data_IF_906782392030
#
_entry.id   IF_906782392030
#
_cell.length_a   1.000
_cell.length_b   1.000
_cell.length_c   1.000
_cell.angle_alpha   90.00
_cell.angle_beta   90.00
_cell.angle_gamma   90.00
#
_symmetry.space_group_name_H-M   'P 1'
#
loop_
_entity.id
_entity.type
_entity.pdbx_description
1 polymer ?
#
# COMPACT_ATOMS: atom_id res chain seq x y z
N UNK A 1 -9.37 14.52 2.97
CA UNK A 1 -9.07 14.31 1.30
C UNK A 1 -7.43 14.51 1.53
N UNK A 2 -7.05 13.76 2.56
CA UNK A 2 -5.54 13.48 2.27
C UNK A 2 -4.86 12.38 2.38
N UNK A 3 -3.76 12.25 1.63
CA UNK A 3 -2.96 11.28 2.69
C UNK A 3 -1.66 11.40 3.31
N UNK A 4 -1.56 10.77 4.27
CA UNK A 4 -0.78 11.14 5.19
C UNK A 4 0.01 9.89 5.39
N UNK A 5 1.15 9.97 6.37
CA UNK A 5 2.20 8.77 6.71
C UNK A 5 2.66 8.78 8.02
N UNK A 6 2.32 7.47 9.09
CA UNK A 6 2.80 7.36 10.58
C UNK A 6 3.61 6.24 10.70
N UNK A 7 4.23 6.07 11.40
CA UNK A 7 4.90 4.82 11.96
C UNK A 7 4.37 4.68 13.45
N UNK A 8 4.29 3.51 13.78
CA UNK A 8 3.74 2.87 15.07
C UNK A 8 4.52 1.93 15.34
N UNK A 9 5.42 2.11 16.89
CA UNK A 9 6.42 1.04 17.37
C UNK A 9 7.42 0.97 16.37
N UNK A 10 8.14 1.57 15.60
CA UNK A 10 9.08 1.74 14.87
C UNK A 10 9.21 3.13 13.89
N UNK A 11 10.39 3.64 13.81
CA UNK A 11 10.85 4.97 13.07
C UNK A 11 10.75 5.06 11.68
N UNK A 12 10.32 4.34 10.83
CA UNK A 12 10.40 4.20 9.68
C UNK A 12 9.12 5.11 9.00
N UNK A 13 9.41 5.83 8.37
CA UNK A 13 8.76 6.77 7.33
C UNK A 13 9.40 6.20 5.78
N UNK A 14 8.72 6.36 5.03
CA UNK A 14 9.00 6.66 3.53
C UNK A 14 9.83 8.00 2.98
N UNK A 15 10.81 7.69 1.97
CA UNK A 15 11.75 9.08 1.37
C UNK A 15 10.32 9.76 0.33
N UNK A 16 10.43 11.03 0.06
CA UNK A 16 9.70 11.79 -1.16
C UNK A 16 8.53 11.55 -0.76
N UNK A 17 7.55 11.80 0.18
CA UNK A 17 6.58 11.50 0.33
C UNK A 17 5.16 12.69 -0.57
N UNK A 18 5.70 13.08 -1.00
CA UNK A 18 5.13 14.76 -1.90
C UNK A 18 4.90 13.43 -2.98
N UNK A 19 5.73 13.16 -3.69
CA UNK A 19 5.96 12.32 -4.93
C UNK A 19 4.72 11.34 -4.43
N UNK A 20 5.06 10.89 -3.48
CA UNK A 20 3.97 9.36 -3.38
C UNK A 20 2.76 9.94 -3.05
N UNK A 21 2.45 10.98 -2.21
CA UNK A 21 0.96 11.91 -1.97
C UNK A 21 0.28 11.82 -3.58
N UNK A 22 1.09 12.71 -4.42
CA UNK A 22 0.90 12.98 -5.87
C UNK A 22 0.35 11.57 -6.94
N UNK A 23 1.20 10.43 -6.62
CA UNK A 23 1.01 9.43 -7.02
C UNK A 23 -0.70 8.74 -6.40
N UNK A 24 -0.81 8.60 -5.57
CA UNK A 24 -2.20 7.56 -4.51
C UNK A 24 -2.62 8.72 -5.52
N UNK A 25 -2.96 10.12 -5.24
CA UNK A 25 -4.16 10.76 -5.73
C UNK A 25 -4.56 10.56 -6.98
N UNK A 26 -3.55 10.13 -8.04
CA UNK A 26 -3.84 10.52 -9.70
C UNK A 26 -4.08 8.77 -9.65
N UNK A 27 -3.47 7.95 -8.84
CA UNK A 27 -4.08 6.32 -9.08
C UNK A 27 -5.87 6.75 -8.87
N UNK A 28 -6.14 7.11 -7.57
CA UNK A 28 -7.91 7.05 -7.17
C UNK A 28 -8.33 7.31 -8.20
N UNK A 29 -7.87 8.61 -8.63
CA UNK A 29 -8.57 9.38 -9.93
C UNK A 29 -8.44 9.15 -10.87
N UNK A 30 -7.84 7.94 -11.26
CA UNK A 30 -7.72 7.01 -12.65
C UNK A 30 -8.57 5.47 -13.01
N UNK A 31 -8.40 5.53 -11.13
CA UNK A 31 -9.68 4.71 -11.21
C UNK A 31 -10.98 4.92 -10.63
N UNK A 32 -11.05 6.18 -12.01
CA UNK A 32 -12.54 6.86 -11.55
C UNK A 32 -13.39 7.51 -9.91
N UNK A 33 -12.28 7.25 -9.25
CA UNK A 33 -12.91 7.42 -7.55
C UNK A 33 -12.77 8.63 -7.12
N UNK A 34 -12.79 9.04 -5.93
CA UNK A 34 -13.34 10.03 -5.49
C UNK A 34 -11.81 9.93 -4.08
N UNK A 35 -11.16 10.82 -3.90
CA UNK A 35 -10.29 10.61 -2.94
C UNK A 35 -10.73 10.91 -1.54
N UNK A 36 -11.04 10.50 -0.25
CA UNK A 36 -10.81 10.64 1.12
C UNK A 36 -9.74 10.76 1.72
N UNK A 37 -9.73 10.41 2.73
CA UNK A 37 -8.78 9.86 4.05
C UNK A 37 -8.04 8.68 3.53
N UNK A 38 -6.73 8.65 3.36
CA UNK A 38 -5.90 7.37 2.95
C UNK A 38 -4.77 7.57 4.28
N UNK A 39 -4.61 6.59 5.46
CA UNK A 39 -3.20 6.81 6.41
C UNK A 39 -2.43 5.58 6.04
N UNK A 40 -1.15 5.52 5.78
CA UNK A 40 -0.23 4.83 5.78
C UNK A 40 -0.11 4.59 6.88
N UNK A 41 0.24 3.36 7.56
CA UNK A 41 0.85 3.76 9.13
C UNK A 41 1.82 2.02 8.78
N UNK A 42 3.05 3.17 9.03
CA UNK A 42 4.71 2.00 8.75
C UNK A 42 4.50 1.08 10.02
N UNK A 43 4.85 0.04 10.95
CA UNK A 43 4.32 -0.71 12.37
C UNK A 43 5.53 -1.68 12.26
N UNK A 44 6.11 -1.92 13.03
CA UNK A 44 7.01 -3.14 13.52
C UNK A 44 5.90 -4.79 13.41
N UNK A 45 7.52 -5.29 12.99
CA UNK A 45 6.36 -6.50 13.13
C UNK A 45 5.88 -7.26 13.81
N UNK A 46 6.18 -6.72 15.46
CA UNK A 46 5.32 -6.88 16.72
C UNK A 46 4.00 -6.26 16.53
N UNK A 47 3.75 -4.96 16.05
CA UNK A 47 2.59 -4.57 16.05
C UNK A 47 1.64 -5.07 15.01
N UNK A 48 2.05 -4.92 14.24
CA UNK A 48 1.56 -5.81 12.97
C UNK A 48 0.48 -6.72 12.91
N UNK A 49 1.35 -7.91 13.79
CA UNK A 49 0.91 -8.75 14.06
C UNK A 49 -0.18 -9.20 14.42
N UNK A 50 -0.09 -8.31 16.16
CA UNK A 50 -0.75 -7.97 17.00
C UNK A 50 -1.91 -7.34 16.62
N UNK A 51 -2.19 -6.45 15.58
CA UNK A 51 -3.74 -6.24 14.59
C UNK A 51 -3.91 -6.75 14.21
N UNK A 52 -3.45 -8.01 13.58
CA UNK A 52 -3.84 -8.88 12.08
C UNK A 52 -4.44 -10.01 13.20
N UNK A 53 -4.08 -10.39 14.33
CA UNK A 53 -4.71 -10.90 15.54
C UNK A 53 -6.08 -10.70 15.40
N UNK A 54 -5.73 -9.08 16.38
CA UNK A 54 -7.24 -8.58 16.75
C UNK A 54 -8.94 -8.30 15.73
N UNK A 55 -8.18 -8.17 14.58
CA UNK A 55 -9.18 -7.10 13.68
C UNK A 55 -9.16 -8.68 12.71
N UNK A 56 -8.63 -9.45 11.90
CA UNK A 56 -8.74 -10.67 11.31
C UNK A 56 -8.62 -11.92 11.54
N UNK A 57 -8.20 -11.93 12.79
CA UNK A 57 -8.44 -13.36 13.83
C UNK A 57 -7.32 -14.58 13.12
N UNK A 58 -6.21 -13.77 12.18
CA UNK A 58 -4.82 -14.73 11.41
C UNK A 58 -3.74 -14.23 12.26
N UNK A 59 -3.07 -15.53 12.72
CA UNK A 59 -1.47 -15.46 13.32
C UNK A 59 -0.72 -15.50 12.54
N UNK A 60 -0.48 -15.42 11.23
CA UNK A 60 0.73 -15.29 10.51
C UNK A 60 0.98 -13.93 10.15
N UNK A 61 2.51 -14.20 10.04
CA UNK A 61 2.91 -12.48 9.54
C UNK A 61 2.32 -12.06 8.04
N UNK A 62 1.82 -11.03 7.53
CA UNK A 62 1.97 -10.16 6.31
C UNK A 62 2.63 -9.17 6.24
N UNK A 63 2.62 -8.44 4.91
CA UNK A 63 3.52 -7.16 4.72
C UNK A 63 2.27 -6.05 4.99
N UNK A 64 0.60 -6.35 4.69
CA UNK A 64 -0.26 -4.95 4.37
C UNK A 64 -1.09 -5.16 5.29
N UNK A 65 -1.67 -4.57 5.78
CA UNK A 65 -3.60 -4.49 6.11
C UNK A 65 -4.23 -3.23 5.75
N UNK A 66 -5.17 -3.90 5.19
CA UNK A 66 -6.19 -2.42 4.91
C UNK A 66 -7.26 -2.71 5.58
N UNK A 67 -7.77 -1.88 6.29
CA UNK A 67 -9.37 -1.37 7.17
C UNK A 67 -10.11 -0.42 5.81
N UNK A 68 -10.88 -0.74 5.45
CA UNK A 68 -11.67 0.55 4.76
C UNK A 68 -12.51 0.84 5.59
N UNK A 69 -12.73 2.50 4.60
CA UNK A 69 -13.60 3.16 5.37
C UNK A 69 -14.72 3.98 4.50
N UNK A 70 -14.51 3.65 3.07
CA UNK A 70 -15.04 4.37 2.27
C UNK A 70 -16.23 3.84 1.86
N UNK A 71 -17.12 4.39 1.07
CA UNK A 71 -18.32 4.40 0.46
C UNK A 71 -18.04 4.20 -0.84
N UNK A 72 -18.29 2.92 -0.98
CA UNK A 72 -18.71 2.40 -2.38
C UNK A 72 -19.82 2.93 -3.34
N UNK A 73 -21.05 3.46 -2.88
CA UNK A 73 -22.10 4.03 -3.60
C UNK A 73 -21.60 5.93 -4.40
N UNK A 74 -20.84 6.32 -3.37
CA UNK A 74 -20.33 7.33 -3.53
C UNK A 74 -18.65 7.50 -4.34
N UNK A 75 -18.14 6.53 -4.45
CA UNK A 75 -17.17 6.01 -5.13
C UNK A 75 -16.39 6.64 -4.33
N UNK A 76 -16.82 7.28 -2.80
CA UNK A 76 -15.87 7.59 -1.77
C UNK A 76 -14.24 6.33 -1.16
N UNK A 77 -13.10 6.60 -1.68
CA UNK A 77 -11.95 5.57 -1.12
C UNK A 77 -11.38 6.60 -0.04
N UNK A 78 -11.14 5.68 0.85
CA UNK A 78 -10.92 5.90 2.56
C UNK A 78 -10.86 4.82 3.27
N UNK A 79 -9.79 5.35 4.24
CA UNK A 79 -9.36 3.67 4.55
C UNK A 79 -7.70 4.15 5.36
N UNK A 80 -7.72 2.82 6.53
CA UNK A 80 -6.11 2.51 6.63
C UNK A 80 -5.14 1.58 6.16
N UNK A 81 -3.96 1.93 5.67
CA UNK A 81 -2.99 0.61 5.38
C UNK A 81 -2.07 0.66 5.95
N UNK A 82 -2.09 -0.41 6.63
CA UNK A 82 -1.11 -0.91 7.55
C UNK A 82 0.08 -1.62 6.85
N UNK A 83 1.64 -1.15 6.83
CA UNK A 83 2.80 -1.75 6.23
C UNK A 83 3.71 -2.25 7.34
N UNK A 84 4.30 -3.16 7.08
CA UNK A 84 5.06 -4.20 7.77
C UNK A 84 6.55 -3.67 7.45
N UNK A 85 7.40 -2.71 7.26
CA UNK A 85 8.48 -2.14 6.24
C UNK A 85 9.42 -3.34 6.53
N UNK A 86 9.71 -4.43 7.32
CA UNK A 86 10.61 -5.59 7.88
C UNK A 86 10.29 -6.65 7.12
N UNK A 87 8.98 -6.59 6.62
CA UNK A 87 8.21 -7.58 6.20
C UNK A 87 8.52 -7.48 4.60
N UNK A 88 7.95 -6.43 4.45
CA UNK A 88 8.37 -6.08 2.52
C UNK A 88 9.80 -6.51 2.10
N UNK A 89 10.70 -5.57 3.69
CA UNK A 89 11.98 -5.93 2.73
C UNK A 89 12.75 -7.81 2.31
N UNK A 90 12.14 -8.28 3.80
CA UNK A 90 11.96 -9.40 3.82
C UNK A 90 11.65 -10.34 2.31
N UNK A 91 10.65 -10.08 1.76
CA UNK A 91 10.13 -10.13 0.98
C UNK A 91 10.55 -10.16 -0.46
N UNK A 92 11.31 -8.62 -0.28
CA UNK A 92 11.81 -8.42 -1.74
C UNK A 92 12.97 -9.63 -1.99
N UNK A 93 13.60 -9.43 -0.65
CA UNK A 93 14.82 -10.77 -0.45
C UNK A 93 14.64 -11.81 -1.33
N UNK A 94 13.22 -12.52 -0.66
CA UNK A 94 13.15 -13.68 -0.85
C UNK A 94 12.74 -13.63 -2.38
N UNK A 95 11.87 -12.68 -3.32
CA UNK A 95 11.43 -12.74 -4.77
C UNK A 95 13.05 -12.31 -5.46
N UNK A 96 13.49 -11.73 -5.19
CA UNK A 96 14.93 -10.96 -6.16
C UNK A 96 14.53 -9.92 -6.18
N UNK A 97 14.15 -9.16 -5.82
CA UNK A 97 13.44 -7.96 -6.28
C UNK A 97 14.46 -6.77 -5.25
N UNK A 98 14.34 -5.35 -6.04
CA UNK A 98 14.56 -4.39 -4.90
C UNK A 98 13.65 -3.63 -4.01
N UNK A 99 14.00 -3.36 -2.67
CA UNK A 99 13.02 -3.52 -1.67
C UNK A 99 12.41 -1.80 -2.13
N UNK A 100 12.84 -0.67 -2.84
CA UNK A 100 12.49 0.25 -2.89
C UNK A 100 11.26 -0.03 -3.48
N UNK A 101 10.91 -0.54 -4.84
CA UNK A 101 10.42 -1.46 -5.85
C UNK A 101 9.01 -1.53 -5.25
N UNK A 102 9.79 -2.91 -3.82
CA UNK A 102 8.22 -4.04 -3.40
C UNK A 102 7.83 -2.94 -2.45
N UNK A 103 8.45 -1.66 -1.88
CA UNK A 103 7.63 -0.80 -0.94
C UNK A 103 6.54 0.05 -1.49
N UNK A 104 6.90 0.28 -3.32
CA UNK A 104 5.91 0.86 -3.51
C UNK A 104 4.71 0.10 -4.12
N UNK A 105 5.21 -1.42 -4.59
CA UNK A 105 4.44 -2.58 -4.87
C UNK A 105 3.46 -2.41 -3.72
N UNK A 106 3.69 -2.72 -2.71
CA UNK A 106 3.01 -3.12 -1.43
C UNK A 106 1.71 -1.39 -1.17
N UNK A 107 2.21 -0.39 -1.49
CA UNK A 107 1.64 0.61 -0.93
C UNK A 107 0.71 0.67 -1.99
N UNK A 108 0.36 0.65 -3.59
CA UNK A 108 -0.29 1.12 -4.13
C UNK A 108 -1.17 -0.41 -4.24
N UNK A 109 -1.05 -1.81 -3.56
CA UNK A 109 -1.89 -2.50 -3.46
C UNK A 109 -3.15 -2.66 -2.55
N UNK A 110 -2.52 -1.76 -1.55
CA UNK A 110 -3.34 -1.49 -0.14
C UNK A 110 -4.41 -0.18 -0.77
N UNK A 111 -4.17 0.74 -1.93
CA UNK A 111 -4.89 1.36 -2.63
C UNK A 111 -5.52 1.03 -3.17
N UNK A 112 -5.57 -0.10 -4.27
CA UNK A 112 -6.53 -1.07 -4.97
C UNK A 112 -7.31 -1.69 -4.49
N UNK A 113 -6.83 -2.53 -3.17
CA UNK A 113 -7.89 -3.20 -2.66
C UNK A 113 -9.04 -1.75 -1.92
N UNK A 114 -8.42 -0.89 -1.63
CA UNK A 114 -9.55 0.23 -1.46
C UNK A 114 -10.64 0.53 -2.20
N UNK A 115 -9.52 0.64 -3.29
CA UNK A 115 -10.67 0.89 -4.81
C UNK A 115 -11.89 -0.48 -5.28
N UNK A 116 -12.00 -1.77 -4.53
CA UNK A 116 -12.31 -2.77 -4.78
C UNK A 116 -12.41 -3.67 -5.16
N UNK A 117 -10.54 -4.40 -5.73
CA UNK A 117 -9.72 -4.87 -6.32
C UNK A 117 -9.66 -5.97 -5.33
N UNK A 118 -10.11 -7.24 -5.64
CA UNK A 118 -9.36 -8.59 -4.62
C UNK A 118 -8.15 -9.33 -5.02
N UNK A 119 -7.63 -9.97 -4.57
CA UNK A 119 -6.55 -10.86 -5.09
C UNK A 119 -6.74 -12.04 -4.28
N UNK A 120 -8.06 -12.92 -3.98
CA UNK A 120 -7.86 -14.21 -3.63
C UNK A 120 -8.32 -15.09 -4.26
N UNK A 121 -8.78 -14.89 -6.07
CA UNK A 121 -8.55 -15.96 -6.90
C UNK A 121 -7.59 -15.78 -8.12
N UNK A 122 -7.24 -16.40 -8.76
CA UNK A 122 -6.07 -16.39 -9.91
C UNK A 122 -6.53 -15.29 -10.53
N UNK A 123 -7.92 -15.49 -11.42
CA UNK A 123 -7.99 -13.75 -12.19
C UNK A 123 -8.15 -12.52 -11.40
N UNK A 124 -8.41 -12.50 -9.85
CA UNK A 124 -8.31 -11.56 -9.35
C UNK A 124 -6.72 -10.85 -9.20
N UNK A 125 -6.07 -11.79 -8.55
CA UNK A 125 -4.12 -11.67 -8.16
C UNK A 125 -3.75 -11.19 -9.76
N UNK A 126 -4.05 -11.73 -11.00
CA UNK A 126 -3.63 -11.71 -11.71
C UNK A 126 -3.85 -10.05 -12.31
N UNK A 127 -5.14 -9.60 -12.09
CA UNK A 127 -5.95 -8.32 -12.51
C UNK A 127 -5.21 -7.10 -11.82
N UNK A 128 -4.89 -7.37 -10.54
CA UNK A 128 -4.10 -6.70 -9.45
C UNK A 128 -2.64 -6.70 -10.11
N UNK A 129 -1.94 -7.65 -10.06
CA UNK A 129 -0.73 -7.41 -10.46
C UNK A 129 -0.65 -6.82 -11.83
N UNK A 130 -1.87 -7.01 -12.81
CA UNK A 130 -1.31 -5.77 -14.17
C UNK A 130 -1.87 -4.40 -13.65
N UNK A 131 -2.53 -4.49 -12.53
CA UNK A 131 -3.01 -2.77 -12.23
C UNK A 131 -1.70 -2.06 -11.36
N UNK A 132 -0.56 -2.93 -10.40
CA UNK A 132 0.35 -2.83 -9.54
C UNK A 132 1.64 -2.11 -10.66
N UNK A 133 1.55 -3.17 -12.01
CA UNK A 133 2.51 -2.95 -12.22
C UNK A 133 2.52 -1.56 -13.78
N UNK A 134 0.86 -1.39 -13.57
CA UNK A 134 0.40 -0.13 -14.34
C UNK A 134 1.02 1.49 -13.44
N UNK A 135 0.05 1.28 -12.39
CA UNK A 135 0.34 2.47 -11.80
C UNK A 135 2.55 2.64 -11.33
N UNK A 136 2.78 1.77 -11.47
CA UNK A 136 4.02 1.60 -10.42
C UNK A 136 4.98 2.04 -12.27
N UNK A 137 4.47 2.16 -13.58
CA UNK A 137 5.10 2.47 -14.32
C UNK A 137 4.52 3.81 -14.71
N UNK A 138 3.32 4.32 -13.76
CA UNK A 138 3.10 5.65 -14.27
C UNK A 138 4.27 6.49 -13.28
N UNK A 139 4.27 6.12 -11.88
CA UNK A 139 5.66 6.63 -10.91
C UNK A 139 6.44 6.98 -11.99
N UNK A 140 7.37 5.96 -12.69
CA UNK A 140 8.48 6.01 -13.18
C UNK A 140 8.29 6.99 -14.32
N UNK A 141 7.38 6.96 -15.44
CA UNK A 141 7.26 8.39 -15.98
C UNK A 141 7.16 9.26 -15.72
N UNK A 142 6.74 9.42 -14.38
CA UNK A 142 6.06 10.83 -13.99
C UNK A 142 7.41 11.47 -13.23
N UNK A 143 8.15 10.43 -12.27
CA UNK A 143 8.84 11.10 -11.40
C UNK A 143 10.45 10.45 -11.42
N UNK A 144 10.53 9.70 -12.70
CA UNK A 144 11.70 8.69 -12.92
C UNK A 144 12.16 7.61 -10.97
N UNK A 145 13.26 7.90 -11.09
CA UNK A 145 13.16 6.27 -10.06
C UNK A 145 12.28 6.36 -8.95
N UNK A 146 11.94 4.94 -8.16
CA UNK A 146 11.28 5.12 -6.94
C UNK A 146 12.28 5.91 -6.13
N UNK A 147 11.43 6.40 -4.82
CA UNK A 147 12.02 6.76 -3.66
C UNK A 147 13.15 5.52 -2.88
N UNK A 148 13.86 5.88 -2.48
CA UNK A 148 14.94 5.45 -1.47
C UNK A 148 13.71 5.15 -0.46
N UNK A 149 13.67 3.29 0.00
CA UNK A 149 13.03 3.34 1.05
C UNK A 149 13.27 3.52 3.12
N UNK A 150 14.89 3.74 2.51
CA UNK A 150 15.58 3.88 3.75
C UNK A 150 15.68 2.19 4.54
N UNK A 151 15.59 1.03 3.92
CA UNK A 151 15.95 0.13 4.84
C UNK A 151 17.43 -0.26 5.30
#
# INVERSE_FOLDING_TARGET
>A
MAVSFHSEDCDFLPHDRRKLIAWVKSTVLAEKRVLGDISYVFCSSDYHIDINRRFLSHDYNTDVITFDYGDPDSGLVSGDIMIDPFTVASNAAIFNTHPDEELMRVMIHGVLHLCGYGDKSDSEAAMMRSLENKYLNAYSERFGKFPVSGF
#
